data_IF_127042052209
#
_entry.id   IF_127042052209
#
_cell.length_a   1.000
_cell.length_b   1.000
_cell.length_c   1.000
_cell.angle_alpha   90.00
_cell.angle_beta   90.00
_cell.angle_gamma   90.00
#
_symmetry.space_group_name_H-M   'P 1'
#
loop_
_entity.id
_entity.type
_entity.pdbx_description
1 polymer ?
#
# COMPACT_ATOMS: atom_id res chain seq x y z
N UNK A 1 4.68 -0.87 75.96
CA UNK A 1 4.28 -2.06 76.42
C UNK A 1 3.98 -2.23 75.25
N UNK A 2 4.20 -2.72 74.10
CA UNK A 2 3.91 -4.45 73.62
C UNK A 2 2.63 -4.98 73.80
N UNK A 3 1.89 -5.24 72.68
CA UNK A 3 2.38 -6.54 71.67
C UNK A 3 0.73 -7.26 72.72
N UNK A 4 0.10 -8.06 71.70
CA UNK A 4 -0.42 -8.35 70.42
C UNK A 4 -1.52 -9.31 70.23
N UNK A 5 -1.68 -9.21 69.04
CA UNK A 5 -2.88 -10.66 68.46
C UNK A 5 -2.56 -10.57 67.64
N UNK A 6 -1.82 -11.45 66.66
CA UNK A 6 -2.69 -13.14 65.94
C UNK A 6 -3.39 -12.84 65.19
N UNK A 7 -3.51 -13.61 64.00
CA UNK A 7 -2.14 -14.08 63.24
C UNK A 7 -2.65 -14.09 61.58
N UNK A 8 -1.67 -14.50 61.04
CA UNK A 8 -1.91 -14.54 59.93
C UNK A 8 -0.25 -15.05 58.87
N UNK A 9 0.03 -15.99 59.13
CA UNK A 9 0.96 -16.95 58.81
C UNK A 9 0.35 -17.46 57.28
N UNK A 10 1.02 -16.97 55.93
CA UNK A 10 1.47 -17.85 55.15
C UNK A 10 2.38 -17.40 54.07
N UNK A 11 3.52 -18.18 54.42
CA UNK A 11 5.17 -17.99 53.60
C UNK A 11 4.92 -18.85 52.16
N UNK A 12 6.45 -18.60 51.48
CA UNK A 12 6.71 -19.12 50.37
C UNK A 12 6.07 -19.68 49.45
N UNK A 13 6.11 -18.55 48.03
CA UNK A 13 6.15 -19.80 47.28
C UNK A 13 7.23 -18.60 45.83
N UNK A 14 7.85 -18.03 45.90
CA UNK A 14 8.71 -17.76 45.33
C UNK A 14 8.86 -19.19 43.20
N UNK A 15 8.22 -18.20 43.30
CA UNK A 15 8.23 -19.70 41.55
C UNK A 15 9.18 -18.50 40.52
N UNK A 16 10.29 -18.96 40.78
CA UNK A 16 11.22 -19.01 40.34
C UNK A 16 11.30 -20.32 38.83
N UNK A 17 10.62 -19.74 37.87
CA UNK A 17 10.31 -20.77 36.70
C UNK A 17 11.69 -20.73 35.75
N UNK A 18 12.87 -21.58 36.46
CA UNK A 18 13.76 -21.94 36.25
C UNK A 18 13.70 -23.05 34.77
N UNK A 19 13.18 -21.93 33.78
CA UNK A 19 13.18 -22.89 32.09
C UNK A 19 14.56 -22.57 32.11
N UNK A 20 15.66 -24.06 32.62
CA UNK A 20 16.27 -24.25 31.60
C UNK A 20 16.04 -24.19 30.41
N UNK A 21 16.61 -23.08 29.24
CA UNK A 21 16.64 -23.40 27.79
C UNK A 21 17.54 -25.11 26.94
N UNK A 22 17.19 -26.09 27.22
CA UNK A 22 17.66 -26.95 26.41
C UNK A 22 17.74 -26.07 25.42
N UNK A 23 18.66 -26.32 24.81
CA UNK A 23 19.63 -25.37 23.73
C UNK A 23 19.18 -26.55 23.06
N UNK A 24 18.28 -27.04 21.94
CA UNK A 24 18.52 -28.02 21.06
C UNK A 24 19.06 -26.90 20.06
N UNK A 25 20.28 -27.02 19.90
CA UNK A 25 20.91 -27.04 18.18
C UNK A 25 20.52 -27.40 17.41
N UNK A 26 18.86 -26.86 17.18
CA UNK A 26 18.37 -26.93 15.73
C UNK A 26 19.31 -26.53 14.32
N UNK A 27 20.14 -26.50 14.11
CA UNK A 27 20.35 -26.10 12.90
C UNK A 27 19.39 -26.40 11.47
N UNK A 28 18.30 -25.48 11.80
CA UNK A 28 17.08 -25.38 11.26
C UNK A 28 17.05 -23.89 10.79
N UNK A 29 17.54 -23.35 9.88
CA UNK A 29 17.56 -22.16 8.83
C UNK A 29 16.08 -21.30 9.31
N UNK A 30 16.46 -20.07 10.14
CA UNK A 30 15.47 -19.01 11.14
C UNK A 30 14.36 -19.17 10.37
N UNK A 31 13.24 -18.97 10.78
CA UNK A 31 12.01 -18.59 10.22
C UNK A 31 12.23 -17.27 9.21
N UNK A 32 13.27 -16.46 9.46
CA UNK A 32 13.38 -14.98 9.29
C UNK A 32 14.49 -15.06 7.89
N UNK A 33 15.56 -16.08 8.02
CA UNK A 33 16.19 -16.56 6.77
C UNK A 33 15.19 -17.12 5.77
N UNK A 34 14.48 -18.19 5.77
CA UNK A 34 13.32 -18.86 5.45
C UNK A 34 12.70 -17.85 4.47
N UNK A 35 11.68 -16.68 5.46
CA UNK A 35 11.00 -15.59 4.83
C UNK A 35 12.20 -14.78 3.57
N UNK A 36 13.30 -14.56 4.04
CA UNK A 36 14.36 -13.67 2.87
C UNK A 36 14.36 -14.48 1.68
N UNK A 37 14.72 -15.88 2.12
CA UNK A 37 15.17 -16.68 0.81
C UNK A 37 13.70 -16.85 0.08
N UNK A 38 12.61 -17.31 0.39
CA UNK A 38 11.75 -16.93 -0.18
C UNK A 38 11.27 -15.42 -1.04
N UNK A 39 11.87 -14.10 -0.20
CA UNK A 39 11.22 -12.70 -0.83
C UNK A 39 12.39 -12.86 -2.54
N UNK A 40 13.94 -13.35 -1.79
CA UNK A 40 14.98 -12.98 -3.12
C UNK A 40 14.08 -14.14 -4.58
N UNK A 41 13.69 -15.41 -3.91
CA UNK A 41 13.68 -16.34 -5.22
C UNK A 41 12.15 -15.39 -5.64
N UNK A 42 11.31 -15.00 -4.98
CA UNK A 42 10.38 -14.41 -5.52
C UNK A 42 10.49 -13.23 -6.47
N UNK A 43 11.36 -12.37 -6.24
CA UNK A 43 12.29 -11.17 -7.18
C UNK A 43 12.87 -11.67 -8.28
N UNK A 44 13.50 -12.84 -8.21
CA UNK A 44 14.06 -13.41 -9.49
C UNK A 44 12.85 -14.02 -10.44
N UNK A 45 12.03 -14.46 -9.71
CA UNK A 45 11.01 -14.83 -10.47
C UNK A 45 10.19 -13.80 -11.14
N UNK A 46 10.08 -12.68 -10.52
CA UNK A 46 9.51 -11.58 -11.13
C UNK A 46 10.54 -10.89 -12.77
N UNK A 47 10.94 -11.26 -12.94
CA UNK A 47 12.36 -10.82 -13.95
C UNK A 47 11.80 -12.03 -15.13
N UNK A 48 11.42 -12.97 -15.04
CA UNK A 48 10.99 -14.31 -15.84
C UNK A 48 10.33 -13.42 -17.07
N UNK A 49 10.45 -14.39 -18.28
CA UNK A 49 10.06 -14.23 -19.67
C UNK A 49 8.18 -14.21 -19.39
N UNK A 50 8.11 -15.37 -18.74
CA UNK A 50 6.55 -15.78 -18.62
C UNK A 50 5.24 -14.58 -17.71
N UNK A 51 4.92 -14.19 -18.55
CA UNK A 51 3.45 -13.10 -17.79
C UNK A 51 3.11 -13.74 -16.11
N UNK A 52 2.80 -15.05 -16.74
CA UNK A 52 2.46 -15.84 -15.71
C UNK A 52 3.09 -16.24 -13.90
N UNK A 53 4.20 -16.32 -14.83
CA UNK A 53 5.27 -16.57 -13.65
C UNK A 53 5.87 -15.03 -12.69
N UNK A 54 5.81 -14.15 -13.50
CA UNK A 54 6.23 -13.00 -13.09
C UNK A 54 4.93 -12.54 -12.00
N UNK A 55 3.77 -12.52 -12.56
CA UNK A 55 2.09 -11.94 -11.70
C UNK A 55 1.93 -13.03 -10.54
N UNK A 56 2.38 -14.23 -10.52
CA UNK A 56 2.46 -15.18 -8.95
C UNK A 56 3.77 -14.53 -8.68
N UNK A 57 4.84 -14.49 -8.51
CA UNK A 57 5.90 -13.74 -8.15
C UNK A 57 5.54 -12.32 -7.32
N UNK A 58 5.19 -11.73 -8.21
CA UNK A 58 4.37 -10.30 -7.81
C UNK A 58 3.22 -10.22 -6.58
N UNK A 59 2.56 -11.51 -6.48
CA UNK A 59 1.62 -11.91 -5.47
C UNK A 59 1.98 -11.92 -4.50
N UNK A 60 2.82 -13.07 -4.73
CA UNK A 60 3.81 -13.97 -3.71
C UNK A 60 4.43 -12.34 -2.57
N UNK A 61 5.30 -11.58 -3.51
CA UNK A 61 6.08 -10.76 -2.89
C UNK A 61 5.14 -9.81 -1.58
N UNK A 62 3.82 -9.71 -2.09
CA UNK A 62 2.71 -8.90 -1.62
C UNK A 62 2.17 -9.98 -0.33
N UNK A 63 2.08 -10.97 -0.47
CA UNK A 63 2.09 -11.98 0.63
C UNK A 63 2.86 -11.92 1.61
N UNK A 64 3.90 -11.94 0.98
CA UNK A 64 5.17 -11.76 1.84
C UNK A 64 5.25 -10.56 2.84
N UNK A 65 5.26 -9.57 2.54
CA UNK A 65 4.91 -7.93 2.84
C UNK A 65 4.17 -7.95 3.72
N UNK A 66 2.65 -8.59 3.60
CA UNK A 66 1.68 -8.72 4.71
C UNK A 66 1.91 -9.37 5.92
N UNK A 67 3.06 -10.38 5.69
CA UNK A 67 3.21 -10.66 7.25
C UNK A 67 4.33 -10.33 8.01
N UNK A 68 5.10 -9.31 7.04
CA UNK A 68 6.08 -8.68 8.05
C UNK A 68 6.37 -7.43 7.14
N UNK A 69 6.42 -5.96 8.47
CA UNK A 69 6.55 -5.19 7.92
C UNK A 69 8.10 -4.39 8.50
N UNK A 70 8.83 -3.67 7.09
CA UNK A 70 9.80 -3.27 7.17
C UNK A 70 10.84 -3.81 8.06
N UNK A 71 11.45 -4.94 7.65
CA UNK A 71 12.50 -5.62 7.80
C UNK A 71 13.97 -5.03 7.20
N UNK A 72 14.90 -5.48 8.03
CA UNK A 72 16.18 -4.54 7.52
C UNK A 72 16.94 -5.09 5.89
N UNK A 73 16.02 -6.49 5.41
CA UNK A 73 16.18 -7.20 4.39
C UNK A 73 15.33 -6.41 3.40
N UNK A 74 14.68 -6.09 4.08
CA UNK A 74 13.50 -5.21 2.67
C UNK A 74 13.81 -3.87 2.37
N UNK A 75 14.82 -2.96 3.64
CA UNK A 75 15.38 -1.81 3.15
C UNK A 75 16.79 -1.65 2.24
N UNK A 76 17.19 -3.06 2.26
CA UNK A 76 18.16 -3.28 1.41
C UNK A 76 17.55 -3.40 0.41
N UNK A 77 16.75 -4.03 -0.36
CA UNK A 77 16.25 -4.27 -1.61
C UNK A 77 15.25 -3.58 -1.95
N UNK A 78 14.32 -2.75 -1.05
CA UNK A 78 13.31 -1.75 -1.03
C UNK A 78 13.29 -1.20 -2.89
N UNK A 79 14.68 -0.66 -3.48
CA UNK A 79 15.09 -0.41 -4.86
C UNK A 79 14.62 -1.09 -5.90
N UNK A 80 15.14 -2.45 -5.67
CA UNK A 80 14.73 -3.25 -6.58
C UNK A 80 13.30 -3.93 -7.09
N UNK A 81 12.70 -3.76 -5.83
CA UNK A 81 11.65 -4.24 -5.38
C UNK A 81 10.74 -3.73 -6.29
N UNK A 82 11.37 -2.13 -6.39
CA UNK A 82 11.04 -0.88 -6.84
C UNK A 82 10.49 -0.88 -8.56
N UNK A 83 11.52 -1.14 -8.69
CA UNK A 83 11.85 -1.15 -10.20
C UNK A 83 11.05 -2.31 -11.12
N UNK A 84 11.18 -3.67 -9.91
CA UNK A 84 10.35 -5.04 -10.54
C UNK A 84 9.12 -3.97 -10.53
N UNK A 85 8.16 -3.44 -9.73
CA UNK A 85 7.14 -2.82 -9.67
C UNK A 85 7.06 -1.81 -11.06
N UNK A 86 7.83 -0.61 -11.10
CA UNK A 86 8.18 -0.11 -12.13
C UNK A 86 7.83 -0.52 -13.57
N UNK A 87 8.65 -1.50 -13.90
CA UNK A 87 8.81 -2.39 -14.91
C UNK A 87 7.07 -3.14 -15.31
N UNK A 88 6.69 -3.81 -14.30
CA UNK A 88 5.42 -4.52 -14.39
C UNK A 88 4.27 -3.57 -14.25
N UNK A 89 4.14 -2.70 -14.35
CA UNK A 89 2.96 -1.21 -14.22
C UNK A 89 3.36 -0.65 -15.49
N UNK A 90 4.65 -0.66 -16.19
CA UNK A 90 4.80 0.00 -17.44
C UNK A 90 4.37 -1.00 -18.63
N UNK A 91 4.93 -2.56 -18.80
CA UNK A 91 4.67 -3.46 -19.13
C UNK A 91 3.92 -4.34 -19.55
N UNK A 92 3.28 -4.55 -17.93
CA UNK A 92 2.23 -5.65 -18.14
C UNK A 92 0.94 -4.68 -17.79
N UNK A 93 0.08 -6.01 -18.28
CA UNK A 93 -1.59 -5.61 -18.19
C UNK A 93 -2.38 -6.39 -17.91
N UNK A 94 -3.45 -6.09 -17.35
CA UNK A 94 -4.20 -7.35 -16.75
C UNK A 94 -4.16 -7.58 -15.81
N UNK A 95 -4.07 -9.32 -15.29
CA UNK A 95 -3.21 -9.72 -14.03
C UNK A 95 -2.12 -8.76 -13.20
N UNK A 96 -0.94 -8.58 -14.40
CA UNK A 96 0.11 -8.62 -13.80
C UNK A 96 0.03 -7.34 -13.67
N UNK A 97 -0.85 -6.23 -13.59
CA UNK A 97 -0.62 -4.72 -13.50
C UNK A 97 -1.60 -4.66 -12.26
N UNK A 98 -2.64 -5.34 -12.01
CA UNK A 98 -3.10 -5.52 -10.96
C UNK A 98 -1.73 -6.34 -9.25
N UNK A 99 -1.58 -7.25 -9.77
CA UNK A 99 -0.41 -7.27 -9.14
C UNK A 99 0.74 -6.39 -8.57
N UNK A 100 1.17 -6.09 -9.56
CA UNK A 100 2.45 -4.55 -9.51
C UNK A 100 1.36 -3.59 -8.78
N UNK A 101 0.38 -3.15 -8.82
CA UNK A 101 0.02 -2.22 -8.70
C UNK A 101 -0.35 -2.13 -7.14
N UNK A 102 -0.59 -3.69 -6.21
CA UNK A 102 -0.96 -4.00 -4.77
C UNK A 102 0.77 -4.16 -4.41
N UNK A 103 1.49 -4.51 -4.88
CA UNK A 103 3.03 -5.05 -4.69
C UNK A 103 3.27 -3.33 -3.90
N UNK A 104 3.44 -2.45 -5.16
CA UNK A 104 4.04 -1.24 -5.13
C UNK A 104 3.02 -0.41 -3.68
N UNK A 105 2.05 -0.72 -3.21
CA UNK A 105 1.04 -0.28 -2.20
C UNK A 105 1.63 -0.39 -0.35
N UNK A 106 1.68 -2.16 -0.68
CA UNK A 106 2.55 -2.55 0.56
C UNK A 106 3.72 -2.52 0.10
N UNK A 107 4.34 -1.86 -0.94
CA UNK A 107 5.87 -1.45 -0.41
C UNK A 107 5.95 -0.11 0.52
N UNK A 108 5.56 0.67 -0.19
CA UNK A 108 5.05 2.14 0.18
C UNK A 108 4.76 1.97 1.97
N UNK A 109 3.48 1.74 1.80
CA UNK A 109 3.46 1.30 3.11
C UNK A 109 4.38 0.33 3.87
N UNK A 110 5.05 -0.38 3.85
CA UNK A 110 6.14 -0.69 4.87
C UNK A 110 7.23 0.34 4.90
N UNK A 111 7.22 0.99 4.35
CA UNK A 111 8.47 1.83 4.61
C UNK A 111 8.19 3.16 4.41
N UNK A 112 7.36 3.56 5.05
CA UNK A 112 6.10 4.94 5.61
C UNK A 112 6.50 5.16 6.60
N UNK A 113 7.53 4.71 7.73
CA UNK A 113 8.20 5.37 9.05
C UNK A 113 9.48 5.54 8.48
N UNK A 114 10.05 5.56 7.08
CA UNK A 114 11.51 5.97 6.99
C UNK A 114 11.84 6.98 5.50
N UNK A 115 12.73 7.23 5.59
CA UNK A 115 12.58 8.35 3.96
C UNK A 115 12.55 7.79 2.95
N UNK A 116 12.97 6.56 2.99
CA UNK A 116 12.63 5.95 1.53
C UNK A 116 11.41 5.79 0.87
N UNK A 117 10.37 5.78 2.06
CA UNK A 117 9.17 5.75 1.16
C UNK A 117 8.74 7.08 0.51
N UNK A 118 9.32 7.72 0.57
CA UNK A 118 9.11 9.14 -0.35
C UNK A 118 9.85 8.86 -1.96
N UNK A 119 11.00 8.25 -1.86
CA UNK A 119 11.82 8.11 -2.86
C UNK A 119 11.00 7.20 -4.10
N UNK A 120 10.29 6.37 -2.92
CA UNK A 120 9.63 4.94 -3.87
C UNK A 120 8.59 5.45 -4.59
N UNK A 121 7.71 6.74 -3.39
CA UNK A 121 6.53 7.21 -4.41
C UNK A 121 6.89 8.16 -5.72
N UNK A 122 7.77 8.69 -5.59
CA UNK A 122 8.14 9.94 -6.64
C UNK A 122 8.80 8.96 -8.15
N UNK A 123 9.32 7.58 -7.75
CA UNK A 123 9.80 6.60 -8.93
C UNK A 123 7.95 6.27 -9.34
N UNK A 124 6.92 5.71 -8.60
CA UNK A 124 5.92 4.77 -9.10
C UNK A 124 5.11 6.04 -9.12
N UNK A 125 4.76 7.29 -8.61
CA UNK A 125 3.67 8.19 -9.19
C UNK A 125 3.60 8.29 -10.61
N UNK A 126 4.41 8.31 -11.29
CA UNK A 126 4.03 8.60 -12.44
C UNK A 126 3.94 7.64 -13.68
N UNK A 127 3.85 6.82 -13.37
CA UNK A 127 3.65 5.05 -13.80
C UNK A 127 2.59 5.03 -13.54
N UNK A 128 2.10 5.16 -12.14
CA UNK A 128 0.91 4.66 -11.71
C UNK A 128 -0.38 5.68 -12.13
N UNK A 129 0.26 6.95 -12.48
CA UNK A 129 -0.85 8.36 -13.12
C UNK A 129 -1.12 7.40 -14.86
N UNK A 130 0.02 7.43 -15.17
CA UNK A 130 -0.28 6.96 -16.87
C UNK A 130 -1.27 5.60 -16.99
N UNK A 131 -0.77 4.91 -15.78
CA UNK A 131 -1.76 3.28 -15.78
C UNK A 131 -3.02 3.25 -15.43
N UNK A 132 -3.61 4.37 -15.02
CA UNK A 132 -4.78 5.10 -14.49
C UNK A 132 -5.41 5.83 -15.30
N UNK A 133 -4.94 6.63 -15.79
CA UNK A 133 -5.37 7.54 -16.95
C UNK A 133 -5.03 6.80 -18.64
N UNK A 134 -4.80 5.70 -18.82
CA UNK A 134 -4.88 5.12 -19.74
C UNK A 134 -6.39 4.53 -20.38
N UNK A 135 -7.38 4.81 -21.41
CA UNK A 135 -8.01 4.43 -21.62
C UNK A 135 -8.40 2.91 -22.48
N UNK A 136 -7.33 2.67 -23.07
CA UNK A 136 -7.00 1.45 -23.20
C UNK A 136 -6.66 0.21 -22.66
N UNK A 137 -6.64 0.86 -21.39
CA UNK A 137 -5.90 -0.30 -20.20
C UNK A 137 -6.95 -1.18 -19.59
N UNK A 138 -7.32 -2.22 -18.92
CA UNK A 138 -8.17 -2.77 -18.31
C UNK A 138 -8.08 -2.61 -17.36
N UNK A 139 -9.91 -2.48 -17.21
CA UNK A 139 -10.21 -1.42 -15.99
C UNK A 139 -10.16 -1.21 -14.82
N UNK A 140 -9.98 -3.25 -14.73
CA UNK A 140 -9.47 -3.42 -13.02
C UNK A 140 -8.18 -3.38 -12.77
N UNK A 141 -6.88 -3.27 -13.57
CA UNK A 141 -5.71 -2.96 -13.46
C UNK A 141 -5.78 -1.33 -13.25
N UNK A 142 -6.62 -0.34 -13.84
CA UNK A 142 -6.78 0.71 -13.90
C UNK A 142 -6.69 1.44 -12.11
N UNK A 143 -8.33 0.52 -11.62
CA UNK A 143 -8.53 0.20 -10.64
C UNK A 143 -7.43 0.62 -9.48
N UNK A 144 -7.07 -0.66 -9.74
CA UNK A 144 -5.99 -0.69 -8.85
C UNK A 144 -5.22 0.05 -8.56
N UNK A 145 -4.61 0.70 -9.67
CA UNK A 145 -3.61 1.75 -9.49
C UNK A 145 -4.30 3.07 -8.73
N UNK A 146 -5.25 3.36 -9.05
CA UNK A 146 -5.94 4.04 -8.49
C UNK A 146 -6.45 4.42 -6.48
N UNK A 147 -6.79 3.18 -6.22
CA UNK A 147 -6.35 2.61 -4.86
C UNK A 147 -4.57 2.64 -4.61
N UNK A 148 -3.58 2.30 -5.24
CA UNK A 148 -2.43 2.67 -5.27
C UNK A 148 -2.01 4.07 -4.96
N UNK A 149 -2.09 4.90 -6.17
CA UNK A 149 -1.95 6.21 -6.37
C UNK A 149 -2.39 7.17 -4.63
N UNK A 150 -3.79 7.16 -4.80
CA UNK A 150 -4.62 7.41 -3.33
C UNK A 150 -3.03 6.83 -2.09
N UNK A 151 -3.24 5.92 -1.89
CA UNK A 151 -2.39 5.44 -0.56
C UNK A 151 -1.53 6.14 -0.61
N UNK A 152 -0.47 5.77 -1.64
CA UNK A 152 0.91 6.25 -1.31
C UNK A 152 1.54 7.36 -1.25
N UNK A 153 0.20 8.36 -1.75
CA UNK A 153 0.33 9.66 -2.22
C UNK A 153 -0.25 9.82 -0.44
N UNK A 154 -1.20 9.13 0.24
CA UNK A 154 -1.42 9.81 1.50
C UNK A 154 0.13 9.43 2.70
N UNK A 155 0.64 8.03 2.43
CA UNK A 155 1.27 7.68 3.23
C UNK A 155 3.38 8.24 2.75
N UNK A 156 2.92 8.83 1.87
CA UNK A 156 4.98 9.00 1.50
C UNK A 156 5.02 9.93 0.63
N UNK A 157 3.61 11.22 0.54
CA UNK A 157 3.94 12.10 -0.33
C UNK A 157 3.96 13.44 0.32
N UNK A 158 4.99 14.05 0.70
CA UNK A 158 5.55 15.34 2.06
C UNK A 158 5.33 16.45 1.19
N UNK A 159 4.94 16.34 -0.43
CA UNK A 159 4.40 17.86 -0.88
C UNK A 159 3.14 18.42 -1.10
N UNK A 160 2.49 19.33 -0.60
CA UNK A 160 1.57 19.33 -1.12
C UNK A 160 0.77 19.57 -2.69
N UNK A 161 1.63 20.32 -3.70
CA UNK A 161 1.52 20.20 -4.67
C UNK A 161 1.38 18.94 -5.34
N UNK A 162 1.90 18.01 -5.17
CA UNK A 162 1.87 16.47 -5.65
C UNK A 162 0.69 15.57 -5.40
N UNK A 163 -0.04 15.85 -3.69
CA UNK A 163 -0.71 15.59 -3.20
C UNK A 163 -1.96 15.98 -3.74
N UNK A 164 -1.93 17.14 -4.52
CA UNK A 164 -3.27 18.33 -5.22
C UNK A 164 -3.28 17.57 -6.40
N UNK A 165 -2.06 17.26 -7.37
CA UNK A 165 -2.01 16.90 -8.56
C UNK A 165 -2.12 15.25 -9.10
N UNK A 166 -1.96 14.59 -7.51
CA UNK A 166 -2.67 13.17 -7.46
C UNK A 166 -4.04 13.01 -7.27
N UNK A 167 -4.83 14.56 -6.57
CA UNK A 167 -6.23 14.56 -6.24
C UNK A 167 -6.81 14.98 -7.66
N UNK A 168 -6.20 15.78 -8.69
CA UNK A 168 -6.75 16.29 -9.75
C UNK A 168 -7.02 15.16 -10.03
N UNK A 169 -5.73 13.92 -10.55
CA UNK A 169 -5.53 12.82 -11.55
C UNK A 169 -7.02 11.15 -11.01
N UNK A 170 -7.02 11.85 -9.87
CA UNK A 170 -7.93 10.91 -9.86
C UNK A 170 -9.78 11.73 -9.70
N UNK A 171 -9.68 13.06 -9.94
CA UNK A 171 -11.03 13.50 -10.38
C UNK A 171 -11.06 13.26 -11.48
N UNK A 172 -10.09 13.74 -12.82
CA UNK A 172 -10.68 13.02 -13.93
C UNK A 172 -11.27 12.00 -14.44
N UNK A 173 -10.29 11.33 -13.49
CA UNK A 173 -11.34 9.83 -13.53
C UNK A 173 -12.56 9.46 -12.92
N UNK A 174 -12.90 10.26 -11.91
CA UNK A 174 -14.86 10.20 -11.32
C UNK A 174 -15.17 10.70 -12.28
N UNK A 175 -14.75 12.45 -12.89
CA UNK A 175 -15.66 12.80 -13.23
C UNK A 175 -17.03 12.78 -14.03
N UNK A 176 -15.97 11.09 -14.50
CA UNK A 176 -17.29 11.03 -15.95
C UNK A 176 -18.78 10.38 -15.52
N UNK A 177 -18.75 10.55 -13.92
CA UNK A 177 -19.84 10.20 -13.36
C UNK A 177 -20.82 11.06 -12.83
N UNK A 178 -20.24 12.41 -12.66
CA UNK A 178 -20.78 13.63 -12.18
C UNK A 178 -21.91 14.08 -13.45
N UNK A 179 -23.05 14.32 -12.41
CA UNK A 179 -24.02 14.94 -13.23
C UNK A 179 -23.65 15.92 -14.58
N UNK A 180 -24.55 15.48 -15.57
CA UNK A 180 -24.22 16.74 -16.38
C UNK A 180 -24.99 18.46 -16.65
N UNK A 181 -24.95 18.86 -17.57
CA UNK A 181 -25.11 20.30 -17.40
C UNK A 181 -27.18 20.19 -17.52
N UNK A 182 -27.66 19.09 -17.42
CA UNK A 182 -29.15 18.74 -17.53
C UNK A 182 -29.55 18.03 -16.50
N UNK A 183 -28.46 17.89 -15.35
CA UNK A 183 -29.05 16.92 -13.60
C UNK A 183 -29.03 16.13 -14.11
N UNK A 184 -28.89 15.02 -15.30
CA UNK A 184 -28.72 13.66 -15.34
C UNK A 184 -27.60 12.66 -14.96
N UNK A 185 -27.59 12.17 -14.21
CA UNK A 185 -26.84 10.97 -13.80
C UNK A 185 -26.17 9.98 -15.21
N UNK A 186 -24.91 9.94 -15.66
CA UNK A 186 -24.44 8.87 -16.36
C UNK A 186 -24.72 7.56 -15.53
N UNK A 187 -25.43 6.64 -16.35
CA UNK A 187 -25.35 5.47 -16.02
C UNK A 187 -24.03 4.44 -16.92
N UNK A 188 -23.16 3.91 -15.95
CA UNK A 188 -22.28 3.11 -15.97
C UNK A 188 -22.49 1.68 -15.92
N UNK A 189 -21.56 0.78 -16.51
CA UNK A 189 -20.97 -1.11 -16.77
C UNK A 189 -20.56 -0.80 -15.07
N UNK A 190 -20.75 -1.70 -14.42
CA UNK A 190 -20.43 -1.81 -12.95
C UNK A 190 -18.75 -1.50 -12.70
N UNK A 191 -17.94 -2.34 -14.19
CA UNK A 191 -16.89 -2.31 -14.15
C UNK A 191 -16.31 -0.76 -13.80
N UNK A 192 -17.16 -0.18 -14.53
CA UNK A 192 -16.85 1.52 -14.60
C UNK A 192 -17.08 2.29 -13.28
N UNK A 193 -18.07 1.73 -13.36
CA UNK A 193 -18.50 2.55 -11.63
C UNK A 193 -18.00 1.98 -10.69
N UNK A 194 -17.24 0.81 -10.41
CA UNK A 194 -15.93 0.52 -9.71
C UNK A 194 -14.99 1.16 -9.79
N UNK A 195 -14.42 1.38 -10.68
CA UNK A 195 -13.06 2.22 -11.26
C UNK A 195 -13.66 3.63 -10.92
N UNK A 196 -14.66 4.59 -11.08
CA UNK A 196 -14.88 5.71 -10.79
C UNK A 196 -14.97 5.59 -9.02
N UNK A 197 -15.83 4.66 -8.48
CA UNK A 197 -15.51 4.66 -6.94
C UNK A 197 -14.15 4.42 -5.99
N UNK A 198 -13.35 3.70 -6.65
CA UNK A 198 -11.93 3.66 -6.57
C UNK A 198 -11.38 5.17 -6.26
N UNK A 199 -11.08 5.73 -7.86
CA UNK A 199 -11.17 7.04 -7.87
C UNK A 199 -11.63 8.12 -6.69
N UNK A 200 -12.82 8.01 -6.41
CA UNK A 200 -13.54 8.97 -5.66
C UNK A 200 -13.22 8.80 -4.12
N UNK A 201 -13.23 7.35 -3.60
CA UNK A 201 -12.65 7.17 -2.26
C UNK A 201 -11.22 7.34 -2.32
N UNK A 202 -10.28 7.09 -2.83
CA UNK A 202 -8.74 8.15 -3.61
C UNK A 202 -8.71 9.74 -2.98
N UNK A 203 -9.99 10.24 -3.85
CA UNK A 203 -9.85 12.05 -3.74
C UNK A 203 -10.10 12.26 -2.03
N UNK A 204 -10.96 11.48 -1.72
CA UNK A 204 -11.72 11.56 -0.35
C UNK A 204 -10.44 11.19 0.79
N UNK A 205 -9.42 10.08 0.79
CA UNK A 205 -8.98 9.88 1.76
C UNK A 205 -7.44 11.24 1.54
N UNK A 206 -7.53 11.51 0.22
CA UNK A 206 -6.56 12.79 0.49
C UNK A 206 -6.96 14.11 0.57
N UNK A 207 -8.07 14.31 0.70
CA UNK A 207 -9.11 15.22 1.25
C UNK A 207 -8.26 15.71 2.80
N UNK A 208 -8.64 14.44 3.39
CA UNK A 208 -8.08 14.45 4.58
C UNK A 208 -6.79 15.12 5.33
N UNK A 209 -6.02 15.35 4.28
CA UNK A 209 -4.75 15.77 4.23
C UNK A 209 -4.29 17.45 3.61
N UNK A 210 -5.88 17.92 3.46
CA UNK A 210 -5.86 19.06 2.75
C UNK A 210 -6.27 20.43 3.78
N UNK A 211 -5.67 21.55 4.20
CA UNK A 211 -5.77 22.49 4.59
C UNK A 211 -7.46 22.64 4.79
N UNK A 212 -8.61 23.24 5.96
CA UNK A 212 -9.53 23.85 5.43
C UNK A 212 -9.72 25.07 4.65
N UNK A 213 -9.09 25.76 4.56
CA UNK A 213 -8.70 27.26 3.97
C UNK A 213 -8.64 26.47 2.51
N UNK A 214 -7.81 25.51 2.04
CA UNK A 214 -7.66 24.98 0.54
C UNK A 214 -9.17 23.93 -0.02
N UNK A 215 -9.87 23.26 1.58
CA UNK A 215 -11.29 22.77 0.97
C UNK A 215 -12.08 23.43 0.64
N UNK A 216 -12.12 24.85 0.96
CA UNK A 216 -13.33 25.91 1.03
C UNK A 216 -13.08 26.00 -0.60
N UNK A 217 -11.54 26.10 -0.93
CA UNK A 217 -11.22 27.02 -2.49
C UNK A 217 -11.98 25.64 -3.17
N UNK A 218 -11.65 24.22 -3.22
CA UNK A 218 -12.16 23.08 -3.88
C UNK A 218 -13.57 23.24 -3.64
N UNK A 219 -14.12 23.39 -2.66
CA UNK A 219 -15.87 23.78 -2.66
C UNK A 219 -15.98 24.04 -3.65
N UNK A 220 -15.65 25.42 -3.67
CA UNK A 220 -16.08 26.80 -4.51
C UNK A 220 -16.21 26.40 -6.28
N UNK A 221 -14.87 25.12 -6.41
CA UNK A 221 -14.84 25.15 -8.08
C UNK A 221 -15.70 23.74 -8.26
N UNK A 222 -16.01 22.85 -7.25
CA UNK A 222 -16.37 21.23 -7.23
C UNK A 222 -18.28 21.42 -7.33
N UNK A 223 -18.26 22.53 -6.32
CA UNK A 223 -19.79 22.44 -6.04
C UNK A 223 -21.04 23.25 -5.75
N UNK A 224 -19.85 24.81 -6.23
CA UNK A 224 -20.26 25.54 -5.89
C UNK A 224 -20.85 26.26 -7.56
N UNK A 225 -20.15 25.75 -8.73
CA UNK A 225 -19.82 25.64 -10.34
C UNK A 225 -21.01 25.17 -10.72
N UNK A 226 -22.12 24.59 -10.10
CA UNK A 226 -23.45 24.16 -10.91
C UNK A 226 -24.65 24.77 -10.65
#
# INVERSE_FOLDING_TARGET
>A
VAVGEDEDTVSLGSDRTDSTAQLTDDEGISELETYEQKVREAMDLALEKSVHTRTNALTSLTTAFQKRVLTPFLLDHHQTICDLVERSLRKGRGPEQVAAARLASLLILSLSQVNEAEAVYKMLEPVLTVALTDPSGPLAGRQECAYTLALSAFLACHDLADVTSAMNTLHSVFSGSLPKGNGELPNHPPAVTALHTAALNGFCLLLCLISPTSIYTMANKYVLSW
#
